data_IF_478088943475
#
_entry.id   IF_478088943475
#
_cell.length_a   1.000
_cell.length_b   1.000
_cell.length_c   1.000
_cell.angle_alpha   90.00
_cell.angle_beta   90.00
_cell.angle_gamma   90.00
#
_symmetry.space_group_name_H-M   'P 1'
#
loop_
_entity.id
_entity.type
_entity.pdbx_description
1 polymer ?
#
# COMPACT_ATOMS: atom_id res chain seq x y z
N UNK A 1 -29.22 106.99 11.86
CA UNK A 1 -29.86 105.69 11.66
C UNK A 1 -29.38 104.99 10.21
N UNK A 2 -27.97 104.37 10.92
CA UNK A 2 -27.27 103.65 9.86
C UNK A 2 -26.63 102.37 10.23
N UNK A 3 -26.77 102.13 11.62
CA UNK A 3 -26.67 100.98 12.55
C UNK A 3 -27.86 99.47 11.95
N UNK A 4 -29.18 100.15 11.72
CA UNK A 4 -30.33 99.11 11.77
C UNK A 4 -29.91 98.38 10.52
N UNK A 5 -29.75 99.44 9.52
CA UNK A 5 -29.54 98.80 8.00
C UNK A 5 -28.72 97.65 8.07
N UNK A 6 -27.64 97.58 8.76
CA UNK A 6 -25.67 97.01 8.95
C UNK A 6 -26.31 96.15 9.22
N UNK A 7 -27.22 95.78 10.35
CA UNK A 7 -27.41 94.28 11.17
C UNK A 7 -27.96 93.49 10.23
N UNK A 8 -29.44 94.19 9.94
CA UNK A 8 -30.07 93.28 8.63
C UNK A 8 -29.16 92.27 7.61
N UNK A 9 -28.24 93.50 7.23
CA UNK A 9 -27.28 92.79 5.88
C UNK A 9 -26.82 91.88 6.68
N UNK A 10 -25.83 92.09 7.37
CA UNK A 10 -24.94 91.03 7.98
C UNK A 10 -25.68 89.72 8.60
N UNK A 11 -27.07 89.55 9.20
CA UNK A 11 -28.36 88.79 9.62
C UNK A 11 -28.78 87.71 8.15
N UNK A 12 -28.74 88.77 7.18
CA UNK A 12 -28.91 87.89 5.95
C UNK A 12 -27.93 87.11 5.15
N UNK A 13 -26.80 87.80 5.19
CA UNK A 13 -25.37 87.48 4.88
C UNK A 13 -25.01 85.67 5.77
N UNK A 14 -25.23 85.82 7.12
CA UNK A 14 -24.90 84.62 7.71
C UNK A 14 -25.93 83.60 7.76
N UNK A 15 -27.41 83.97 7.25
CA UNK A 15 -28.34 83.12 6.92
C UNK A 15 -28.27 82.54 5.47
N UNK A 16 -27.85 83.25 4.44
CA UNK A 16 -26.93 82.92 3.06
C UNK A 16 -25.69 81.67 3.50
N UNK A 17 -24.60 82.26 4.22
CA UNK A 17 -23.73 81.29 4.80
C UNK A 17 -24.21 79.80 4.83
N UNK A 18 -25.07 80.14 6.16
CA UNK A 18 -25.85 79.02 6.71
C UNK A 18 -26.54 77.82 5.80
N UNK A 19 -27.26 78.59 5.03
CA UNK A 19 -28.15 77.90 3.57
C UNK A 19 -27.19 77.20 3.03
N UNK A 20 -25.86 77.81 2.43
CA UNK A 20 -24.39 77.04 2.12
C UNK A 20 -23.89 76.07 2.42
N UNK A 21 -23.54 76.06 3.50
CA UNK A 21 -23.09 74.98 4.47
C UNK A 21 -24.19 73.41 4.27
N UNK A 22 -25.76 73.84 4.79
CA UNK A 22 -26.52 73.09 5.09
C UNK A 22 -26.78 72.01 3.56
N UNK A 23 -26.49 72.76 2.28
CA UNK A 23 -26.56 72.52 0.68
C UNK A 23 -25.20 71.60 0.75
N UNK A 24 -23.70 72.25 1.13
CA UNK A 24 -22.90 71.23 1.08
C UNK A 24 -22.95 70.35 1.73
N UNK A 25 -23.37 69.98 3.19
CA UNK A 25 -23.22 69.16 3.85
C UNK A 25 -24.27 67.98 3.41
N UNK A 26 -25.33 68.25 2.62
CA UNK A 26 -26.63 67.31 1.95
C UNK A 26 -26.03 66.24 0.80
N UNK A 27 -25.30 67.84 0.26
CA UNK A 27 -24.59 66.96 -0.98
C UNK A 27 -23.53 65.89 -0.51
N UNK A 28 -22.42 66.28 0.73
CA UNK A 28 -21.89 65.01 0.88
C UNK A 28 -22.25 64.36 1.41
N UNK A 29 -23.34 64.43 2.10
CA UNK A 29 -24.05 62.92 2.49
C UNK A 29 -24.31 61.83 1.44
N UNK A 30 -25.42 62.77 0.74
CA UNK A 30 -25.62 62.14 -0.92
C UNK A 30 -24.75 61.28 -1.36
N UNK A 31 -23.31 61.69 -1.47
CA UNK A 31 -21.95 61.47 -2.01
C UNK A 31 -21.80 60.22 -1.47
N UNK A 32 -21.98 60.15 0.04
CA UNK A 32 -21.35 59.34 0.65
C UNK A 32 -22.24 57.97 0.60
N UNK A 33 -23.46 58.17 0.50
CA UNK A 33 -24.22 57.23 0.83
C UNK A 33 -24.33 56.50 -0.67
N UNK A 34 -24.28 57.32 -1.67
CA UNK A 34 -24.29 56.61 -2.99
C UNK A 34 -22.67 55.80 -3.42
N UNK A 35 -21.32 56.30 -2.77
CA UNK A 35 -20.39 55.31 -2.53
C UNK A 35 -20.74 54.19 -1.66
N UNK A 36 -21.27 54.01 -0.03
CA UNK A 36 -21.49 52.75 0.52
C UNK A 36 -22.26 52.12 -0.68
N UNK A 37 -23.68 52.29 -1.38
CA UNK A 37 -24.62 51.34 -2.00
C UNK A 37 -23.88 50.67 -3.21
N UNK A 38 -22.79 51.77 -3.85
CA UNK A 38 -21.69 51.02 -4.71
C UNK A 38 -20.88 49.79 -3.89
N UNK A 39 -20.48 50.25 -3.06
CA UNK A 39 -19.41 49.18 -2.16
C UNK A 39 -20.45 48.04 -1.84
N UNK A 40 -21.33 48.19 -0.77
CA UNK A 40 -22.44 46.93 -1.07
C UNK A 40 -23.00 46.15 -1.74
N UNK A 41 -22.94 46.47 -3.06
CA UNK A 41 -23.10 45.87 -4.34
C UNK A 41 -21.85 44.98 -4.86
N UNK A 42 -20.64 45.64 -4.83
CA UNK A 42 -19.33 44.93 -5.37
C UNK A 42 -19.23 44.15 -4.47
N UNK A 43 -19.29 44.06 -2.53
CA UNK A 43 -19.46 43.05 -2.00
C UNK A 43 -20.48 41.92 -2.13
N UNK A 44 -21.56 42.07 -2.40
CA UNK A 44 -22.59 40.90 -2.51
C UNK A 44 -21.94 40.43 -3.73
N UNK A 45 -21.91 41.00 -5.28
CA UNK A 45 -21.16 40.42 -6.12
C UNK A 45 -20.03 39.68 -5.91
N UNK A 46 -19.38 39.64 -5.42
CA UNK A 46 -17.98 39.15 -4.67
C UNK A 46 -18.30 37.98 -4.16
N UNK A 47 -19.08 37.81 -3.34
CA UNK A 47 -19.57 36.84 -2.26
C UNK A 47 -20.21 35.64 -3.05
N UNK A 48 -21.34 36.62 -4.12
CA UNK A 48 -21.79 35.58 -4.65
C UNK A 48 -20.74 34.37 -5.48
N UNK A 49 -20.18 35.16 -6.11
CA UNK A 49 -19.10 34.68 -7.04
C UNK A 49 -18.12 33.93 -6.39
N UNK A 50 -17.35 33.75 -5.10
CA UNK A 50 -17.02 33.08 -4.31
C UNK A 50 -17.82 31.87 -4.16
N UNK A 51 -19.06 32.41 -3.82
CA UNK A 51 -20.24 31.29 -2.72
C UNK A 51 -20.50 30.08 -4.41
N UNK A 52 -20.53 30.50 -5.81
CA UNK A 52 -20.96 29.81 -6.91
C UNK A 52 -19.83 28.84 -7.11
N UNK A 53 -18.25 29.83 -7.19
CA UNK A 53 -17.14 28.79 -7.29
C UNK A 53 -17.15 27.80 -6.32
N UNK A 54 -17.28 27.73 -5.00
CA UNK A 54 -17.29 26.96 -3.85
C UNK A 54 -18.41 25.92 -4.31
N UNK A 55 -19.30 26.38 -4.78
CA UNK A 55 -21.19 25.30 -5.54
C UNK A 55 -20.36 24.38 -6.66
N UNK A 56 -19.63 25.13 -7.34
CA UNK A 56 -19.01 24.34 -8.67
C UNK A 56 -17.95 23.63 -7.93
N UNK A 57 -17.30 23.87 -7.46
CA UNK A 57 -16.04 22.86 -7.36
C UNK A 57 -16.31 21.65 -6.06
N UNK A 58 -16.97 22.10 -5.29
CA UNK A 58 -18.04 20.62 -4.64
C UNK A 58 -18.99 19.80 -5.59
N UNK A 59 -19.46 20.32 -6.38
CA UNK A 59 -20.39 19.41 -7.81
C UNK A 59 -19.09 18.75 -8.23
N UNK A 60 -18.05 18.95 -8.75
CA UNK A 60 -17.07 18.25 -9.62
C UNK A 60 -16.48 17.07 -8.40
N UNK A 61 -16.19 17.63 -7.22
CA UNK A 61 -15.62 16.85 -5.94
C UNK A 61 -17.05 15.93 -6.23
N UNK A 62 -18.31 15.73 -5.91
CA UNK A 62 -19.27 14.69 -5.80
C UNK A 62 -18.98 13.67 -6.79
N UNK A 63 -19.10 14.41 -8.60
CA UNK A 63 -18.98 14.06 -9.95
C UNK A 63 -17.88 12.76 -9.12
N UNK A 64 -16.79 13.31 -9.50
CA UNK A 64 -15.77 12.68 -9.47
C UNK A 64 -15.66 11.31 -8.65
N UNK A 65 -15.99 11.70 -7.47
CA UNK A 65 -16.44 10.56 -6.32
C UNK A 65 -17.43 9.52 -6.92
N UNK A 66 -18.74 9.82 -7.55
CA UNK A 66 -19.12 8.77 -8.15
C UNK A 66 -18.71 8.07 -9.29
N UNK A 67 -18.35 9.00 -10.06
CA UNK A 67 -17.41 7.90 -11.02
C UNK A 67 -16.43 6.90 -10.57
N UNK A 68 -15.68 7.79 -9.15
CA UNK A 68 -14.69 6.66 -8.61
C UNK A 68 -15.86 5.47 -8.20
N UNK A 69 -16.84 5.25 -7.79
CA UNK A 69 -17.76 4.42 -6.96
C UNK A 69 -18.14 3.57 -8.28
N UNK A 70 -18.35 4.07 -9.00
CA UNK A 70 -19.16 3.39 -10.36
C UNK A 70 -18.27 2.31 -11.00
N UNK A 71 -16.48 3.26 -11.10
CA UNK A 71 -15.68 1.71 -11.92
C UNK A 71 -15.65 1.29 -10.55
N UNK A 72 -15.54 1.59 -9.37
CA UNK A 72 -15.13 0.37 -8.35
C UNK A 72 -15.88 -0.31 -8.34
N UNK A 73 -17.62 -0.69 -8.54
CA UNK A 73 -18.26 -1.56 -8.64
C UNK A 73 -18.25 -2.38 -9.80
N UNK A 74 -18.05 -1.57 -11.61
CA UNK A 74 -17.82 -2.20 -12.29
C UNK A 74 -16.16 -3.40 -11.97
N UNK A 75 -15.89 -3.13 -11.84
CA UNK A 75 -14.60 -3.80 -11.37
C UNK A 75 -14.76 -5.04 -10.44
N UNK A 76 -15.69 -4.53 -9.51
CA UNK A 76 -15.96 -5.54 -8.52
C UNK A 76 -16.92 -6.88 -9.29
N UNK A 77 -17.96 -6.39 -10.15
CA UNK A 77 -18.90 -7.07 -10.98
C UNK A 77 -17.99 -8.36 -11.81
N UNK A 78 -17.01 -7.86 -12.61
CA UNK A 78 -16.33 -8.38 -13.57
C UNK A 78 -15.52 -9.20 -12.61
N UNK A 79 -14.99 -8.89 -11.25
CA UNK A 79 -14.05 -10.28 -10.37
C UNK A 79 -15.31 -11.44 -10.25
N UNK A 80 -16.49 -10.89 -9.98
CA UNK A 80 -17.34 -11.85 -9.91
C UNK A 80 -17.74 -12.67 -10.55
N UNK A 81 -17.89 -12.28 -11.65
CA UNK A 81 -18.00 -13.02 -12.65
C UNK A 81 -17.16 -13.85 -13.05
N UNK A 82 -16.12 -13.53 -13.36
CA UNK A 82 -14.80 -14.56 -13.07
C UNK A 82 -14.50 -15.17 -12.33
N UNK A 83 -15.14 -15.22 -10.82
CA UNK A 83 -15.01 -15.72 -9.88
C UNK A 83 -15.84 -16.83 -9.67
N UNK A 84 -17.53 -16.53 -10.06
CA UNK A 84 -18.66 -17.34 -10.59
C UNK A 84 -18.30 -18.81 -11.37
N UNK A 85 -17.46 -17.85 -12.76
CA UNK A 85 -17.18 -19.09 -13.78
C UNK A 85 -16.08 -19.86 -13.14
N UNK A 86 -15.08 -19.50 -12.45
CA UNK A 86 -13.99 -20.47 -11.83
C UNK A 86 -14.70 -21.46 -10.97
N UNK A 87 -15.32 -20.84 -10.20
CA UNK A 87 -16.04 -22.04 -9.00
C UNK A 87 -16.69 -22.94 -9.91
N UNK A 88 -18.11 -22.70 -10.52
CA UNK A 88 -18.76 -23.48 -11.51
C UNK A 88 -17.42 -24.71 -12.46
N UNK A 89 -16.75 -23.93 -12.96
CA UNK A 89 -15.81 -24.96 -13.49
C UNK A 89 -15.10 -26.08 -12.42
N UNK A 90 -14.57 -25.20 -11.07
CA UNK A 90 -14.28 -26.31 -10.68
C UNK A 90 -15.06 -27.37 -9.44
N UNK A 91 -16.25 -26.79 -9.67
CA UNK A 91 -17.18 -27.50 -9.16
C UNK A 91 -17.52 -28.97 -9.94
N UNK A 92 -17.69 -28.22 -11.15
CA UNK A 92 -17.53 -29.19 -12.15
C UNK A 92 -16.65 -30.30 -12.29
N UNK A 93 -15.38 -29.86 -11.90
CA UNK A 93 -14.34 -30.56 -12.21
C UNK A 93 -14.06 -31.91 -11.09
N UNK A 94 -14.29 -30.83 -9.85
CA UNK A 94 -14.77 -31.73 -8.60
C UNK A 94 -16.19 -32.94 -8.45
N UNK A 95 -17.01 -32.26 -9.21
CA UNK A 95 -17.98 -33.61 -8.83
C UNK A 95 -18.09 -34.77 -10.76
N UNK A 96 -16.63 -34.23 -11.22
CA UNK A 96 -16.50 -35.13 -12.70
C UNK A 96 -15.98 -36.77 -12.12
N UNK A 97 -15.26 -36.84 -10.67
CA UNK A 97 -14.77 -38.22 -10.24
C UNK A 97 -13.35 -38.08 -10.50
N UNK A 98 -13.06 -37.46 -11.85
CA UNK A 98 -11.69 -37.16 -12.34
C UNK A 98 -10.65 -36.31 -11.89
N UNK A 99 -11.29 -36.01 -10.71
CA UNK A 99 -10.55 -34.99 -9.95
C UNK A 99 -9.88 -35.81 -8.73
N UNK A 100 -10.39 -36.78 -8.20
CA UNK A 100 -10.33 -38.24 -7.20
C UNK A 100 -8.78 -38.83 -7.78
N UNK A 101 -9.01 -38.94 -9.14
CA UNK A 101 -7.47 -39.72 -9.48
C UNK A 101 -6.51 -38.75 -9.46
N UNK A 102 -6.31 -37.48 -9.88
CA UNK A 102 -5.28 -36.33 -9.60
C UNK A 102 -4.72 -36.42 -8.38
N UNK A 103 -6.08 -36.18 -7.51
CA UNK A 103 -5.63 -36.05 -6.15
C UNK A 103 -4.95 -37.26 -5.24
N UNK A 104 -5.48 -38.07 -5.47
CA UNK A 104 -4.56 -39.63 -5.44
C UNK A 104 -3.17 -40.02 -6.02
N UNK A 105 -3.01 -39.41 -7.24
CA UNK A 105 -1.43 -39.52 -7.81
C UNK A 105 -0.67 -38.09 -6.82
N UNK A 106 -1.17 -37.46 -6.73
CA UNK A 106 -0.58 -36.25 -6.29
C UNK A 106 -0.42 -36.71 -4.71
N UNK A 107 -1.38 -37.49 -3.80
CA UNK A 107 -0.81 -37.92 -2.82
C UNK A 107 0.35 -39.28 -2.68
N UNK A 108 0.54 -40.21 -3.59
CA UNK A 108 1.45 -40.96 -4.18
C UNK A 108 2.49 -40.24 -4.26
N UNK A 109 2.51 -39.64 -5.18
CA UNK A 109 3.87 -38.84 -5.24
C UNK A 109 4.50 -38.14 -3.93
N UNK A 110 3.57 -37.55 -3.22
CA UNK A 110 4.17 -36.80 -1.95
C UNK A 110 4.63 -37.71 -0.93
N UNK A 111 4.06 -38.89 -0.83
CA UNK A 111 4.44 -40.22 0.12
C UNK A 111 5.50 -40.59 -0.67
N UNK A 112 5.49 -41.01 -2.06
CA UNK A 112 6.71 -41.55 -2.21
C UNK A 112 8.19 -40.79 -2.23
N UNK A 113 8.06 -39.79 -2.60
CA UNK A 113 9.05 -38.66 -1.96
C UNK A 113 9.24 -38.85 -1.13
N UNK A 114 8.66 -38.30 0.18
CA UNK A 114 8.76 -38.53 1.70
C UNK A 114 9.51 -39.75 2.14
N UNK A 115 8.65 -40.70 1.63
CA UNK A 115 9.24 -42.06 1.96
C UNK A 115 10.64 -41.96 1.74
N UNK A 116 11.47 -41.84 0.38
CA UNK A 116 12.45 -42.13 -0.31
C UNK A 116 13.73 -41.16 0.37
N UNK A 117 12.96 -39.75 0.98
CA UNK A 117 14.00 -38.67 1.67
C UNK A 117 14.01 -39.37 3.22
N UNK A 118 13.51 -39.91 3.88
CA UNK A 118 13.16 -40.60 5.24
C UNK A 118 14.43 -42.24 4.68
N UNK A 119 14.06 -43.05 3.90
CA UNK A 119 15.06 -43.85 3.23
C UNK A 119 16.51 -43.32 3.60
N UNK A 120 16.24 -42.27 2.49
CA UNK A 120 18.41 -41.77 2.18
C UNK A 120 18.38 -41.26 3.50
N UNK A 121 17.72 -40.79 4.60
CA UNK A 121 18.03 -40.01 5.38
C UNK A 121 18.31 -41.06 6.91
N UNK A 122 17.58 -41.99 6.68
CA UNK A 122 17.75 -43.33 7.73
C UNK A 122 19.09 -43.71 7.84
N UNK A 123 19.71 -43.23 9.00
CA UNK A 123 21.11 -44.47 9.11
C UNK A 123 21.09 -45.62 8.91
N UNK A 124 21.68 -45.96 8.25
CA UNK A 124 21.66 -48.21 7.87
C UNK A 124 22.41 -48.25 9.12
N UNK A 125 21.30 -49.12 9.66
CA UNK A 125 21.95 -50.10 10.98
C UNK A 125 22.96 -51.33 10.40
N UNK A 126 24.00 -50.56 10.05
CA UNK A 126 25.23 -51.57 10.16
C UNK A 126 25.34 -51.57 11.24
N UNK A 127 25.00 -53.06 12.00
CA UNK A 127 25.72 -53.70 13.34
C UNK A 127 27.00 -54.20 13.44
N UNK A 128 27.60 -52.74 13.58
CA UNK A 128 29.67 -53.17 13.43
C UNK A 128 29.83 -53.61 15.39
N UNK A 129 29.93 -54.61 15.30
CA UNK A 129 29.69 -55.07 16.71
C UNK A 129 31.25 -55.01 17.68
N UNK A 130 32.00 -54.01 16.83
CA UNK A 130 33.20 -54.12 17.90
C UNK A 130 33.41 -52.59 17.24
N UNK A 131 33.61 -51.21 18.45
CA UNK A 131 33.93 -49.86 18.55
C UNK A 131 35.24 -49.71 17.85
N UNK A 132 35.95 -50.86 18.39
CA UNK A 132 37.44 -50.71 17.37
C UNK A 132 37.41 -51.05 15.68
N UNK A 133 36.74 -51.41 15.07
CA UNK A 133 36.85 -52.11 14.00
C UNK A 133 36.58 -50.79 13.10
N UNK A 134 37.21 -50.78 11.85
CA UNK A 134 36.92 -49.96 10.56
C UNK A 134 35.75 -49.69 10.36
N UNK A 135 34.57 -51.08 9.84
CA UNK A 135 33.18 -50.65 10.06
C UNK A 135 32.76 -49.73 11.13
N UNK A 136 33.16 -49.24 12.15
CA UNK A 136 32.63 -48.59 13.32
C UNK A 136 33.22 -47.04 13.13
N UNK A 137 34.23 -47.34 12.38
CA UNK A 137 35.36 -45.93 11.98
C UNK A 137 34.45 -45.44 10.91
N UNK A 138 34.26 -45.94 9.71
CA UNK A 138 33.96 -45.61 8.35
C UNK A 138 31.95 -45.61 9.17
N UNK A 139 31.72 -46.09 9.91
CA UNK A 139 30.01 -45.29 10.20
C UNK A 139 29.93 -44.14 10.92
N UNK A 140 30.86 -43.76 11.86
CA UNK A 140 31.19 -42.51 12.52
C UNK A 140 31.52 -41.43 11.97
N UNK A 141 32.67 -41.81 10.36
CA UNK A 141 32.85 -40.50 9.47
C UNK A 141 31.36 -40.44 8.58
N UNK A 142 30.70 -41.14 8.58
CA UNK A 142 29.40 -41.20 7.51
C UNK A 142 28.16 -40.33 8.65
N UNK A 143 28.13 -40.94 9.75
CA UNK A 143 26.69 -40.83 10.53
C UNK A 143 27.22 -39.84 11.62
N UNK A 144 28.55 -39.63 12.36
CA UNK A 144 28.79 -38.61 13.33
C UNK A 144 29.10 -37.55 12.36
N UNK A 145 28.43 -36.15 12.98
CA UNK A 145 28.73 -34.87 12.01
C UNK A 145 29.59 -33.97 12.97
N UNK A 146 30.28 -34.78 13.21
CA UNK A 146 31.57 -34.36 14.37
C UNK A 146 33.30 -34.03 13.63
N UNK A 147 33.29 -35.01 12.64
CA UNK A 147 34.27 -34.51 11.84
C UNK A 147 34.27 -34.90 10.15
N UNK A 148 33.90 -33.88 9.20
CA UNK A 148 34.06 -33.57 7.98
C UNK A 148 35.04 -34.00 7.33
N UNK A 149 35.25 -34.67 6.61
CA UNK A 149 37.05 -35.42 6.05
C UNK A 149 36.12 -34.60 4.54
N UNK A 150 37.07 -33.67 4.33
CA UNK A 150 37.25 -32.29 3.07
C UNK A 150 37.63 -33.88 1.89
N UNK A 151 37.41 -33.90 0.65
CA UNK A 151 37.44 -34.39 -0.19
C UNK A 151 39.31 -35.07 -0.73
N UNK A 152 40.05 -33.80 -0.23
CA UNK A 152 41.43 -33.77 -0.59
C UNK A 152 41.78 -34.90 0.62
N UNK A 153 41.57 -35.31 1.49
CA UNK A 153 41.94 -36.22 2.52
C UNK A 153 41.69 -37.35 2.78
N UNK A 154 40.75 -37.54 1.74
CA UNK A 154 40.42 -39.10 1.40
C UNK A 154 41.26 -39.54 0.43
N UNK A 155 41.84 -39.22 -0.25
CA UNK A 155 42.86 -40.13 -1.09
C UNK A 155 44.81 -40.54 -0.18
N UNK A 156 44.72 -39.58 1.07
CA UNK A 156 45.42 -40.07 1.51
C UNK A 156 45.23 -41.17 2.97
N UNK A 157 44.39 -40.90 3.30
CA UNK A 157 43.42 -41.94 4.09
C UNK A 157 43.35 -43.48 3.43
N UNK A 158 43.05 -43.17 1.69
CA UNK A 158 43.05 -44.25 1.10
C UNK A 158 44.59 -45.08 0.96
N UNK A 159 45.58 -43.97 0.36
CA UNK A 159 46.44 -44.20 -0.06
C UNK A 159 47.65 -44.82 1.29
N UNK A 160 47.28 -44.86 2.64
CA UNK A 160 47.57 -45.07 3.53
C UNK A 160 47.41 -46.54 4.24
N UNK A 161 46.02 -46.75 3.77
CA UNK A 161 45.46 -48.31 3.94
C UNK A 161 46.15 -49.01 2.77
N UNK A 162 46.22 -49.01 1.56
CA UNK A 162 46.97 -50.02 0.43
C UNK A 162 48.22 -49.71 1.34
N UNK A 163 48.80 -48.80 1.81
CA UNK A 163 51.26 -49.23 2.18
C UNK A 163 50.28 -50.01 3.34
N UNK A 164 49.62 -50.02 3.95
CA UNK A 164 49.78 -50.59 5.37
C UNK A 164 49.33 -52.00 5.23
N UNK A 165 48.20 -52.47 4.50
CA UNK A 165 47.78 -53.70 3.49
C UNK A 165 49.23 -54.32 3.14
N UNK A 166 49.64 -53.67 2.37
CA UNK A 166 51.39 -54.67 1.55
C UNK A 166 52.38 -54.69 3.28
N UNK A 167 52.20 -54.49 4.22
CA UNK A 167 53.29 -54.17 4.97
C UNK A 167 53.04 -55.56 5.91
N UNK A 168 51.35 -55.88 5.64
CA UNK A 168 50.91 -57.10 7.04
C UNK A 168 51.73 -58.42 6.18
N UNK A 169 51.83 -58.40 4.75
CA UNK A 169 51.78 -59.68 4.35
C UNK A 169 53.74 -60.31 4.18
N UNK A 170 54.45 -59.62 5.07
CA UNK A 170 56.10 -59.29 5.49
C UNK A 170 56.51 -60.14 6.69
N UNK A 171 55.42 -60.45 7.46
CA UNK A 171 55.08 -61.15 8.75
C UNK A 171 54.33 -61.96 9.07
N UNK A 172 55.18 -63.40 9.12
CA UNK A 172 54.70 -64.98 9.33
C UNK A 172 53.82 -65.28 8.37
#
# INVERSE_FOLDING_TARGET
>A
MGDDTLIAFFANADAVAQRIQEWNEYRLKQEIAAKERTIDIQVEKASDAKANKLAAHKLEKIQAWNEAQLERQKLRQKRFEQFKGLVFWLGGWVGSGRSGIFFFICGVLISATATAVAIINLPTFLSCPNSKSLCYQVYQMRFNNQSVILPGQAKDIVAEYERNKSKSKRRK
#
